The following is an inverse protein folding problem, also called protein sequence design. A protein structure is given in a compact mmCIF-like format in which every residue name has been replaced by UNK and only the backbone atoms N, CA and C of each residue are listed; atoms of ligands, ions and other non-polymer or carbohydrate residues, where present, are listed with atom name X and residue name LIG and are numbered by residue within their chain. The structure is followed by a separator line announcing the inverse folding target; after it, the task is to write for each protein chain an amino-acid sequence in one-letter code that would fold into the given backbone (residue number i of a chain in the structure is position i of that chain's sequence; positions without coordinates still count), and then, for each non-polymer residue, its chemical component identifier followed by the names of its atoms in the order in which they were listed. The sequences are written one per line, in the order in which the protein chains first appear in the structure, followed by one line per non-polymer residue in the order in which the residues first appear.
data_IF_989940633747
#
_entry.id   IF_989940633747
#
_cell.length_a   1.000
_cell.length_b   1.000
_cell.length_c   1.000
_cell.angle_alpha   90.00
_cell.angle_beta   90.00
_cell.angle_gamma   90.00
#
_symmetry.space_group_name_H-M   'P 1'
#
loop_
_entity.id
_entity.type
_entity.pdbx_description
1 polymer ?
#
# COMPACT_ATOMS: atom_id res chain seq x y z
N UNK A 1 -0.50 -8.30 -13.33
CA UNK A 1 -0.19 -6.58 -14.06
C UNK A 1 -2.04 -6.74 -14.49
N UNK A 2 -2.33 -5.03 -14.35
CA UNK A 2 -3.22 -4.24 -14.17
C UNK A 2 -3.91 -4.29 -15.58
N UNK A 3 -5.31 -5.11 -16.39
CA UNK A 3 -5.93 -5.47 -17.57
C UNK A 3 -7.13 -4.57 -17.39
N UNK A 4 -7.38 -4.00 -18.55
CA UNK A 4 -9.23 -3.70 -19.10
C UNK A 4 -9.00 -2.88 -18.58
N UNK A 5 -10.32 -1.92 -18.02
CA UNK A 5 -10.81 -1.23 -17.68
C UNK A 5 -10.09 -0.57 -16.30
N UNK A 6 -9.43 -1.18 -15.30
CA UNK A 6 -8.64 -1.36 -14.18
C UNK A 6 -6.89 -0.68 -14.94
N UNK A 7 -6.81 -0.60 -15.90
CA UNK A 7 -5.75 -0.07 -16.58
C UNK A 7 -5.61 1.20 -16.62
N UNK A 8 -6.63 1.73 -16.75
CA UNK A 8 -7.09 3.54 -16.88
C UNK A 8 -6.75 3.87 -15.69
N UNK A 9 -6.74 3.17 -14.69
CA UNK A 9 -6.83 3.83 -13.44
C UNK A 9 -5.43 3.93 -12.24
N UNK A 10 -4.07 3.12 -13.34
CA UNK A 10 -3.47 2.48 -12.64
C UNK A 10 -2.29 2.37 -14.03
N UNK A 11 -0.94 3.08 -13.64
CA UNK A 11 -0.21 3.47 -14.51
C UNK A 11 1.44 2.69 -14.39
N UNK A 12 2.02 2.35 -15.06
CA UNK A 12 3.33 1.63 -14.82
C UNK A 12 3.86 2.09 -13.63
N UNK A 13 4.60 0.83 -12.89
CA UNK A 13 5.79 1.64 -11.79
C UNK A 13 4.72 2.64 -10.89
N UNK A 14 3.31 2.13 -10.72
CA UNK A 14 2.73 3.50 -9.45
C UNK A 14 2.83 1.84 -8.53
N UNK A 15 3.06 2.84 -7.38
CA UNK A 15 2.84 1.68 -5.67
C UNK A 15 1.41 1.42 -5.86
N UNK A 16 0.62 0.00 -5.22
CA UNK A 16 -0.26 -0.53 -5.44
C UNK A 16 -0.45 -1.03 -3.95
N UNK A 17 -1.87 -1.33 -3.19
CA UNK A 17 -1.81 -2.50 -2.14
C UNK A 17 -3.01 -3.19 -2.92
N UNK A 18 -2.51 -4.65 -2.86
CA UNK A 18 -3.72 -5.67 -3.11
C UNK A 18 -4.49 -6.08 -1.96
N UNK A 19 -5.69 -6.46 -1.98
CA UNK A 19 -6.38 -6.77 -0.54
C UNK A 19 -7.29 -8.09 -0.93
N UNK A 20 -7.37 -8.68 -0.62
CA UNK A 20 -8.44 -9.82 -0.69
C UNK A 20 -9.33 -9.87 0.89
N UNK A 21 -10.46 -10.28 0.24
CA UNK A 21 -11.36 -9.88 1.65
C UNK A 21 -12.43 -11.92 1.54
N UNK A 22 -12.70 -11.76 2.56
CA UNK A 22 -13.54 -13.11 2.79
C UNK A 22 -14.59 -13.15 3.90
N UNK A 23 -15.75 -13.71 3.29
CA UNK A 23 -17.12 -13.52 4.15
C UNK A 23 -16.86 -14.80 4.96
N UNK A 24 -16.90 -14.64 6.64
CA UNK A 24 -16.57 -15.72 7.62
C UNK A 24 -17.80 -15.49 8.37
N UNK A 25 -17.89 -16.28 9.36
CA UNK A 25 -18.88 -15.97 10.36
C UNK A 25 -18.44 -14.79 11.38
N UNK A 26 -19.35 -14.65 11.99
CA UNK A 26 -18.53 -13.25 13.24
C UNK A 26 -17.72 -14.08 14.46
N UNK A 27 -17.70 -15.51 14.71
CA UNK A 27 -16.88 -16.36 15.16
C UNK A 27 -15.27 -16.53 14.95
N UNK A 28 -15.47 -16.70 13.48
CA UNK A 28 -14.07 -17.38 12.77
C UNK A 28 -13.45 -15.71 12.49
N UNK A 29 -14.38 -14.47 12.73
CA UNK A 29 -13.49 -13.45 12.33
C UNK A 29 -12.63 -13.27 13.52
N UNK A 30 -13.49 -12.85 14.58
CA UNK A 30 -12.49 -12.81 16.02
C UNK A 30 -11.22 -13.15 16.40
N UNK A 31 -11.03 -14.36 15.57
CA UNK A 31 -10.05 -15.16 15.39
C UNK A 31 -8.56 -15.15 14.31
N UNK A 32 -9.39 -15.20 12.82
CA UNK A 32 -8.63 -14.90 11.93
C UNK A 32 -7.56 -13.71 12.02
N UNK A 33 -6.62 -14.31 11.85
CA UNK A 33 -5.04 -13.27 11.19
C UNK A 33 -5.30 -13.11 9.88
N UNK A 34 -4.84 -12.22 9.22
CA UNK A 34 -4.53 -11.99 7.39
C UNK A 34 -2.92 -12.22 7.28
N UNK A 35 -2.83 -12.43 6.13
CA UNK A 35 -1.93 -13.00 5.51
C UNK A 35 -1.30 -11.71 5.06
N UNK A 36 -0.49 -11.29 5.50
CA UNK A 36 0.30 -10.03 4.76
C UNK A 36 1.45 -10.37 4.54
N UNK A 37 1.92 -9.86 3.29
CA UNK A 37 2.86 -10.11 2.11
C UNK A 37 3.70 -8.36 2.05
N UNK A 38 4.75 -8.27 1.87
CA UNK A 38 5.91 -7.35 2.18
C UNK A 38 6.66 -7.57 1.29
N UNK A 39 6.68 -6.35 -0.06
CA UNK A 39 7.63 -6.69 -1.42
C UNK A 39 8.61 -5.81 -1.70
N UNK A 40 9.74 -5.92 -2.05
CA UNK A 40 10.62 -4.70 -2.66
C UNK A 40 9.90 -4.27 -4.03
N UNK A 41 10.71 -3.29 -4.59
CA UNK A 41 10.60 -2.89 -5.67
C UNK A 41 10.45 -3.41 -6.71
N UNK A 42 11.40 -4.67 -6.80
CA UNK A 42 11.23 -5.33 -7.76
C UNK A 42 10.47 -6.50 -7.41
N UNK A 43 8.96 -6.34 -6.89
CA UNK A 43 8.26 -7.47 -6.19
C UNK A 43 8.48 -8.61 -5.77
N UNK A 44 9.92 -9.02 -5.44
CA UNK A 44 10.64 -9.67 -4.54
C UNK A 44 9.91 -9.60 -3.08
N UNK A 45 9.46 -11.10 -2.67
CA UNK A 45 8.74 -11.17 -1.73
C UNK A 45 10.00 -10.75 -0.32
N UNK A 46 10.03 -9.80 0.95
CA UNK A 46 10.77 -9.30 1.84
C UNK A 46 10.60 -9.78 3.39
N UNK A 47 9.41 -9.74 3.07
CA UNK A 47 8.42 -10.18 4.73
C UNK A 47 7.00 -10.96 4.69
N UNK A 48 6.77 -11.24 5.48
CA UNK A 48 5.46 -11.62 6.25
C UNK A 48 5.16 -11.69 7.30
N UNK A 49 3.73 -11.59 7.47
CA UNK A 49 3.00 -11.24 8.85
C UNK A 49 1.75 -11.04 9.42
N UNK A 50 0.93 -11.28 10.19
CA UNK A 50 -0.54 -11.00 10.44
C UNK A 50 -0.84 -9.44 10.62
N UNK A 51 0.05 -8.78 10.98
CA UNK A 51 -0.09 -7.01 11.34
C UNK A 51 -0.22 -6.65 10.29
N UNK A 52 -1.16 -5.79 9.45
CA UNK A 52 -1.35 -5.33 8.28
C UNK A 52 -0.89 -3.84 8.88
N UNK A 53 -0.87 -3.43 9.67
CA UNK A 53 -0.17 -1.99 10.07
C UNK A 53 1.15 -1.84 11.09
N UNK A 54 1.98 -3.63 10.64
CA UNK A 54 3.38 -3.33 11.08
C UNK A 54 4.18 -2.25 9.80
N UNK A 55 5.12 -1.93 10.57
CA UNK A 55 6.06 -1.29 9.49
C UNK A 55 7.51 -2.35 9.11
N UNK A 56 7.84 -2.23 8.39
CA UNK A 56 9.23 -3.69 7.87
C UNK A 56 10.28 -3.23 8.91
N UNK A 57 11.11 -3.66 9.16
CA UNK A 57 12.23 -3.47 9.90
C UNK A 57 13.53 -2.89 8.90
N UNK A 58 14.00 -2.20 9.53
CA UNK A 58 15.02 -1.68 8.64
C UNK A 58 14.74 -0.45 7.78
N UNK A 59 13.23 -0.10 7.59
CA UNK A 59 12.82 1.12 7.16
C UNK A 59 12.62 2.75 8.12
N UNK A 60 12.05 3.53 7.15
CA UNK A 60 11.79 4.62 7.77
C UNK A 60 10.23 4.63 7.84
N UNK A 61 9.60 3.68 7.98
CA UNK A 61 8.36 3.96 7.60
C UNK A 61 7.74 3.28 9.19
N UNK A 62 6.99 4.44 9.39
CA UNK A 62 5.77 4.08 10.93
C UNK A 62 4.48 3.54 10.71
N UNK A 63 4.17 2.92 11.82
CA UNK A 63 2.88 2.42 11.75
C UNK A 63 1.94 3.54 11.78
N UNK A 64 0.89 3.08 10.66
CA UNK A 64 -0.38 3.88 10.45
C UNK A 64 -1.48 4.48 11.52
N UNK A 65 -1.10 3.63 12.16
CA UNK A 65 -2.77 3.21 13.60
C UNK A 65 -1.59 4.25 14.67
N UNK A 66 -0.42 4.30 14.83
CA UNK A 66 0.15 5.34 15.67
C UNK A 66 -0.59 6.95 15.48
N UNK A 67 -1.09 7.11 16.29
CA UNK A 67 -1.87 8.41 16.61
C UNK A 67 -0.93 9.34 16.69
N UNK A 68 -0.77 9.92 15.25
CA UNK A 68 0.23 11.12 15.14
C UNK A 68 0.04 12.29 15.85
N UNK A 69 1.11 12.49 17.36
CA UNK A 69 1.07 13.74 17.06
C UNK A 69 2.05 14.71 16.67
N UNK A 70 1.85 15.53 15.97
CA UNK A 70 1.85 16.06 14.77
C UNK A 70 2.45 15.30 13.61
N UNK A 71 2.06 15.24 12.43
CA UNK A 71 2.27 15.10 10.75
C UNK A 71 3.03 16.02 10.72
N UNK A 72 4.77 15.80 10.15
CA UNK A 72 5.57 16.79 10.07
C UNK A 72 5.17 17.05 8.84
N UNK A 73 4.85 18.15 8.12
CA UNK A 73 4.29 18.66 6.82
C UNK A 73 5.23 17.90 5.57
N UNK A 74 4.18 16.75 5.03
CA UNK A 74 4.09 15.77 4.21
C UNK A 74 4.66 16.64 2.76
N UNK A 75 6.05 16.79 2.85
CA UNK A 75 6.72 17.67 1.23
C UNK A 75 5.80 16.98 0.03
N UNK A 76 4.57 17.04 -0.59
CA UNK A 76 3.76 16.81 -1.32
C UNK A 76 4.63 16.54 -2.55
N UNK A 77 4.68 15.44 -2.99
CA UNK A 77 5.82 15.34 -4.10
C UNK A 77 4.56 14.91 -5.24
N UNK A 78 4.03 15.96 -5.67
CA UNK A 78 3.19 16.18 -7.38
C UNK A 78 4.08 16.69 -7.60
N UNK A 79 4.75 15.36 -8.15
CA UNK A 79 5.74 15.87 -9.95
C UNK A 79 4.21 16.03 -10.33
N UNK A 80 3.95 17.80 -10.57
CA UNK A 80 2.98 18.09 -11.65
C UNK A 80 3.75 17.95 -12.84
N UNK A 81 3.31 17.00 -13.84
CA UNK A 81 3.29 17.20 -15.27
C UNK A 81 3.17 18.12 -16.00
N UNK A 82 4.15 19.13 -16.39
CA UNK A 82 4.02 20.10 -17.17
C UNK A 82 2.60 20.31 -18.31
N UNK A 83 1.76 21.24 -18.16
CA UNK A 83 1.20 21.39 -19.21
C UNK A 83 1.87 21.59 -20.34
N UNK A 84 2.08 20.86 -21.01
CA UNK A 84 3.00 21.36 -22.62
C UNK A 84 1.86 21.46 -24.09
N UNK A 85 2.38 23.18 -24.27
CA UNK A 85 1.49 23.79 -25.15
C UNK A 85 1.79 23.11 -26.46
N UNK A 86 1.26 23.10 -27.44
CA UNK A 86 0.48 23.58 -28.67
C UNK A 86 1.74 21.44 -29.98
N UNK A 87 1.30 21.50 -30.43
CA UNK A 87 0.42 21.89 -31.90
C UNK A 87 -0.60 20.78 -32.65
#
# INVERSE_FOLDING_TARGET
GINGAAARLVHTGALVIIIASAQVTDEEARTMKPRVVFVDADNRITGTGDDPAEALPGTDLVRGDAVAGELPSARTHLAAHDAGTAR
#
